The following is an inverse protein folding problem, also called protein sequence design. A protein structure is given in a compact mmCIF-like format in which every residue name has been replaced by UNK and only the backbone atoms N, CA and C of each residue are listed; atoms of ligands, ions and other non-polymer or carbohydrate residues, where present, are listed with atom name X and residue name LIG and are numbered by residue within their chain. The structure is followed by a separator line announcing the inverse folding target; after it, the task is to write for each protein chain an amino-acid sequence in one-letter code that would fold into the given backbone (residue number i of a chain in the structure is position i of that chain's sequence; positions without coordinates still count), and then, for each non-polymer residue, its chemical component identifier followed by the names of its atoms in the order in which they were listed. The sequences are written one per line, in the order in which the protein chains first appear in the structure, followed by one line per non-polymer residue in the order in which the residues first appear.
data_IF_965842346215
#
_entry.id   IF_965842346215
#
_cell.length_a   1.000
_cell.length_b   1.000
_cell.length_c   1.000
_cell.angle_alpha   90.00
_cell.angle_beta   90.00
_cell.angle_gamma   90.00
#
_symmetry.space_group_name_H-M   'P 1'
#
loop_
_entity.id
_entity.type
_entity.pdbx_description
1 polymer ?
#
# COMPACT_ATOMS: atom_id res chain seq x y z
N UNK A 1 2.86 23.59 -0.51
CA UNK A 1 2.98 23.96 1.27
C UNK A 1 1.80 22.42 1.48
N UNK A 2 2.54 21.57 2.74
CA UNK A 2 1.49 20.44 3.17
C UNK A 2 0.34 20.49 4.21
N UNK A 3 -0.12 21.84 3.87
CA UNK A 3 -1.31 22.16 4.87
C UNK A 3 -1.79 21.58 6.28
N UNK A 4 -0.65 21.24 7.18
CA UNK A 4 -1.04 20.23 7.99
C UNK A 4 -0.88 18.41 7.83
N UNK A 5 -1.15 18.42 6.81
CA UNK A 5 -1.27 16.76 6.48
C UNK A 5 -0.03 16.32 6.76
N UNK A 6 -0.38 15.17 7.71
CA UNK A 6 0.75 14.33 8.37
C UNK A 6 0.04 12.93 7.64
N UNK A 7 1.86 12.21 7.28
CA UNK A 7 1.98 10.92 7.12
C UNK A 7 3.15 11.44 5.63
N UNK A 8 3.27 9.94 4.62
CA UNK A 8 4.01 10.39 3.31
C UNK A 8 3.30 10.92 2.03
N UNK A 9 3.95 10.66 1.09
CA UNK A 9 3.31 10.89 -0.11
C UNK A 9 4.06 9.50 -0.89
N UNK A 10 3.17 9.37 -2.26
CA UNK A 10 1.67 9.63 -2.42
C UNK A 10 0.66 8.94 -1.25
N UNK A 11 -0.25 9.55 -0.99
CA UNK A 11 -1.45 9.10 -0.67
C UNK A 11 -2.12 8.26 -1.91
N UNK A 12 -2.50 6.77 -1.42
CA UNK A 12 -3.32 6.05 -2.20
C UNK A 12 -4.00 5.04 -1.77
N UNK A 13 -5.18 4.60 -2.49
CA UNK A 13 -5.99 3.46 -2.32
C UNK A 13 -5.95 2.90 -3.26
N UNK A 14 -6.91 1.22 -3.00
CA UNK A 14 -7.33 0.04 -4.16
C UNK A 14 -8.86 -0.16 -3.65
N UNK A 15 -9.83 0.52 -4.60
CA UNK A 15 -11.09 0.54 -4.68
C UNK A 15 -11.68 -0.62 -5.39
N UNK A 16 -13.12 -1.18 -5.32
CA UNK A 16 -13.99 -2.27 -6.37
C UNK A 16 -13.87 -1.24 -7.18
N UNK A 17 -14.89 -1.84 -8.22
CA UNK A 17 -15.61 -1.83 -9.46
C UNK A 17 -16.58 -0.64 -9.38
N UNK A 18 -16.99 -0.15 -7.76
CA UNK A 18 -18.38 0.67 -7.71
C UNK A 18 -17.74 1.53 -6.55
N UNK A 19 -16.57 1.74 -6.93
CA UNK A 19 -15.54 3.26 -6.65
C UNK A 19 -15.32 3.24 -4.63
N UNK A 20 -16.18 1.92 -3.86
CA UNK A 20 -16.10 1.57 -3.02
C UNK A 20 -14.53 1.26 -2.20
N UNK A 21 -13.76 2.36 -1.43
CA UNK A 21 -12.17 1.81 -0.83
C UNK A 21 -12.66 0.48 0.14
N UNK A 22 -11.49 -0.24 -0.69
CA UNK A 22 -10.88 -1.77 -0.10
C UNK A 22 -10.24 -1.42 0.83
N UNK A 23 -8.75 -0.57 0.55
CA UNK A 23 -7.78 -0.33 1.71
C UNK A 23 -7.42 1.16 0.69
N UNK A 24 -6.39 1.73 2.16
CA UNK A 24 -5.77 2.88 1.69
C UNK A 24 -4.23 2.38 1.89
N UNK A 25 -3.64 3.51 1.53
CA UNK A 25 -1.78 3.48 1.78
C UNK A 25 -2.15 4.08 3.67
N UNK A 26 -3.16 4.41 4.30
CA UNK A 26 -2.74 4.02 5.98
C UNK A 26 -2.55 3.09 6.72
N UNK A 27 -1.03 2.76 7.46
CA UNK A 27 -1.38 1.69 8.07
C UNK A 27 -2.56 1.22 9.47
N UNK A 28 -1.94 0.60 10.37
CA UNK A 28 -3.03 0.27 11.01
C UNK A 28 -3.15 1.40 12.61
N UNK A 29 -1.97 1.93 12.48
CA UNK A 29 -1.66 3.36 13.18
C UNK A 29 -2.38 4.74 12.54
N UNK A 30 -2.78 4.44 11.08
CA UNK A 30 -3.42 5.47 10.30
C UNK A 30 -2.56 6.32 9.77
N UNK A 31 -1.59 5.91 9.61
CA UNK A 31 -0.42 6.98 9.13
C UNK A 31 -0.10 6.43 7.90
N UNK A 32 -0.15 7.35 6.72
CA UNK A 32 0.16 7.03 5.49
C UNK A 32 1.57 6.78 5.20
N UNK A 33 1.93 5.15 4.98
CA UNK A 33 3.09 4.69 4.33
C UNK A 33 3.78 5.23 2.71
N UNK A 34 2.86 6.18 2.51
CA UNK A 34 3.47 7.11 0.65
C UNK A 34 3.95 5.87 0.27
N UNK A 35 5.39 5.88 -0.59
CA UNK A 35 5.72 4.99 -1.67
C UNK A 35 6.39 3.90 -0.30
N UNK A 36 5.81 2.88 -0.24
CA UNK A 36 6.13 1.72 0.70
C UNK A 36 7.97 0.90 0.68
N UNK A 37 8.97 2.03 0.63
CA UNK A 37 10.11 1.76 0.79
C UNK A 37 10.50 1.45 2.53
N UNK A 38 10.09 1.85 3.23
CA UNK A 38 10.47 0.83 4.93
C UNK A 38 9.52 -0.70 4.60
N UNK A 39 10.38 -1.14 5.85
CA UNK A 39 9.82 -2.47 6.14
C UNK A 39 8.66 -2.49 6.51
N UNK A 40 7.88 -1.84 7.62
CA UNK A 40 6.36 -1.67 7.53
C UNK A 40 5.72 -1.34 6.45
N UNK A 41 6.48 -0.41 5.93
CA UNK A 41 5.50 0.38 4.41
C UNK A 41 5.44 -1.15 2.96
N UNK A 42 6.19 -1.96 3.24
CA UNK A 42 6.58 -3.42 2.54
C UNK A 42 5.42 -4.14 2.92
N UNK A 43 5.58 -4.61 4.48
CA UNK A 43 4.40 -5.29 5.13
C UNK A 43 3.01 -4.80 4.68
N UNK A 44 2.54 -3.84 5.02
CA UNK A 44 1.02 -3.01 4.92
C UNK A 44 0.81 -2.98 3.36
N UNK A 45 1.96 -2.54 2.35
CA UNK A 45 1.95 -2.67 1.16
C UNK A 45 1.07 -4.76 0.35
N UNK A 46 2.03 -5.32 1.23
CA UNK A 46 1.54 -7.03 1.12
C UNK A 46 0.28 -7.02 1.34
N UNK A 47 -0.04 -6.53 2.62
CA UNK A 47 -1.46 -7.01 2.84
C UNK A 47 -2.66 -6.02 2.04
N UNK A 48 -2.27 -5.03 1.52
CA UNK A 48 -3.04 -4.35 0.62
C UNK A 48 -3.43 -4.91 -0.19
N UNK A 49 -2.37 -5.75 -1.29
CA UNK A 49 -2.24 -6.43 -2.12
C UNK A 49 -3.61 -7.99 -2.04
N UNK A 50 -2.71 -8.49 -1.15
CA UNK A 50 -3.77 -10.06 -0.56
C UNK A 50 -4.70 -9.75 -0.31
N UNK A 51 -5.53 -8.44 0.31
CA UNK A 51 -6.67 -8.03 0.60
C UNK A 51 -7.80 -8.21 -0.63
N UNK A 52 -6.90 -7.37 -1.30
CA UNK A 52 -7.70 -7.13 -2.77
C UNK A 52 -7.23 -7.44 -4.09
N UNK A 53 -6.67 -9.08 -4.33
CA UNK A 53 -5.78 -9.54 -5.54
C UNK A 53 -7.28 -10.38 -5.99
N UNK A 54 -7.76 -10.16 -7.13
CA UNK A 54 -8.11 -10.89 -7.91
C UNK A 54 -7.72 -11.78 -8.82
N UNK A 55 -6.25 -11.32 -8.89
CA UNK A 55 -5.87 -12.65 -10.08
C UNK A 55 -4.34 -12.54 -9.66
N UNK A 56 -3.28 -11.78 -8.54
CA UNK A 56 -2.34 -12.37 -8.01
C UNK A 56 -2.01 -13.16 -7.20
N UNK A 57 -1.04 -13.85 -7.82
CA UNK A 57 -0.90 -15.38 -6.56
C UNK A 57 0.18 -14.76 -5.84
N UNK A 58 0.36 -15.64 -4.69
CA UNK A 58 1.36 -15.26 -3.72
C UNK A 58 2.57 -15.27 -3.89
N UNK A 59 2.99 -15.54 -5.19
CA UNK A 59 4.35 -15.29 -6.01
C UNK A 59 4.55 -14.41 -6.51
N UNK A 60 3.48 -13.46 -7.69
CA UNK A 60 3.25 -12.57 -7.85
C UNK A 60 3.32 -11.22 -6.98
N UNK A 61 2.85 -11.41 -5.52
CA UNK A 61 2.63 -10.56 -4.57
C UNK A 61 4.16 -10.52 -3.86
N UNK A 62 4.47 -11.43 -3.79
CA UNK A 62 6.35 -11.59 -3.20
C UNK A 62 7.14 -10.89 -3.98
N UNK A 63 6.90 -10.92 -5.61
CA UNK A 63 7.83 -10.25 -6.50
C UNK A 63 7.81 -8.87 -6.51
N UNK A 64 6.68 -8.51 -6.61
CA UNK A 64 6.22 -6.93 -6.30
C UNK A 64 6.84 -6.41 -5.11
N UNK A 65 6.86 -7.01 -3.72
CA UNK A 65 7.11 -6.21 -2.43
C UNK A 65 8.93 -6.56 -2.91
N UNK A 66 9.39 -7.43 -3.05
CA UNK A 66 10.61 -7.92 -3.59
C UNK A 66 11.34 -6.70 -3.89
N UNK A 67 10.99 -5.97 -5.29
CA UNK A 67 11.29 -5.15 -6.01
C UNK A 67 11.57 -4.45 -5.55
N UNK A 68 10.76 -3.58 -4.39
CA UNK A 68 11.15 -2.39 -3.48
C UNK A 68 11.71 -2.23 -2.80
N UNK A 69 12.60 -3.67 -3.14
CA UNK A 69 14.18 -3.86 -1.70
C UNK A 69 15.42 -2.54 -2.97
N UNK A 70 15.10 -2.59 -4.07
CA UNK A 70 16.39 -2.67 -5.15
C UNK A 70 16.49 -1.02 -4.96
N UNK A 71 16.17 0.00 -4.07
CA UNK A 71 16.09 1.41 -4.01
C UNK A 71 17.08 2.08 -3.45
#
# INVERSE_FOLDING_TARGET
MRGGAQGGIPWWAILDKDGKVLVTSNDEEGENIGFPSSSSGRVHFRNMLEKTAIRLTPMDVNELVEALKQK
#
